data_IF_343080979521
#
_entry.id   IF_343080979521
#
_cell.length_a   1.000
_cell.length_b   1.000
_cell.length_c   1.000
_cell.angle_alpha   90.00
_cell.angle_beta   90.00
_cell.angle_gamma   90.00
#
_symmetry.space_group_name_H-M   'P 1'
#
loop_
_entity.id
_entity.type
_entity.pdbx_description
1 polymer ?
#
# COMPACT_ATOMS: atom_id res chain seq x y z
N UNK A 1 1.36 -1.38 11.38
CA UNK A 1 1.94 -2.45 9.63
C UNK A 1 2.09 -1.73 8.60
N UNK A 2 3.44 -2.09 8.11
CA UNK A 2 4.50 -1.76 6.87
C UNK A 2 3.31 -1.79 5.32
N UNK A 3 2.08 -2.83 5.53
CA UNK A 3 1.61 -2.40 4.06
C UNK A 3 0.06 -2.86 4.35
N UNK A 4 -1.02 -2.04 3.78
CA UNK A 4 -1.91 -1.63 3.42
C UNK A 4 -2.92 -2.51 2.76
N UNK A 5 -3.94 -3.43 2.63
CA UNK A 5 -4.40 -4.07 1.42
C UNK A 5 -5.81 -3.74 1.43
N UNK A 6 -6.33 -3.27 0.38
CA UNK A 6 -7.21 -1.90 0.06
C UNK A 6 -8.09 -3.24 -1.03
N UNK A 7 -9.46 -3.84 -0.97
CA UNK A 7 -9.94 -4.41 -1.28
C UNK A 7 -11.03 -4.16 -2.49
N UNK A 8 -11.02 -3.08 -3.74
CA UNK A 8 -12.16 -2.24 -4.34
C UNK A 8 -13.04 -3.92 -4.96
N UNK A 9 -14.43 -3.34 -4.39
CA UNK A 9 -15.21 -4.99 -5.23
C UNK A 9 -16.15 -4.16 -5.51
N UNK A 10 -16.43 -4.90 -6.71
CA UNK A 10 -17.98 -4.26 -7.81
C UNK A 10 -19.00 -5.70 -7.24
N UNK A 11 -20.15 -5.24 -7.39
CA UNK A 11 -21.35 -6.17 -7.19
C UNK A 11 -21.79 -6.16 -8.70
N UNK A 12 -21.81 -6.75 -9.24
CA UNK A 12 -22.64 -7.21 -10.79
C UNK A 12 -23.96 -8.51 -10.69
N UNK A 13 -25.01 -7.63 -10.99
CA UNK A 13 -26.46 -8.67 -11.23
C UNK A 13 -26.12 -9.27 -12.44
N UNK A 14 -26.27 -10.64 -12.70
CA UNK A 14 -26.52 -12.01 -13.39
C UNK A 14 -27.08 -11.18 -14.46
N UNK A 15 -26.36 -12.02 -16.00
CA UNK A 15 -26.79 -12.40 -17.15
C UNK A 15 -27.10 -14.08 -17.41
N UNK A 16 -27.70 -14.56 -18.37
CA UNK A 16 -27.66 -15.79 -18.92
C UNK A 16 -26.86 -16.74 -19.12
N UNK A 17 -27.10 -17.77 -18.77
CA UNK A 17 -26.00 -18.88 -19.72
C UNK A 17 -26.64 -19.23 -21.17
N UNK A 18 -25.21 -19.68 -21.99
CA UNK A 18 -25.29 -20.18 -23.16
C UNK A 18 -24.72 -21.82 -22.99
N UNK A 19 -24.99 -22.76 -23.56
CA UNK A 19 -25.42 -24.54 -24.27
C UNK A 19 -24.16 -24.35 -24.82
N UNK A 20 -23.15 -25.73 -24.40
CA UNK A 20 -22.08 -26.51 -24.77
C UNK A 20 -22.56 -27.63 -25.72
N UNK A 21 -21.72 -27.66 -26.67
CA UNK A 21 -21.16 -28.68 -27.64
C UNK A 21 -19.75 -29.46 -27.66
N UNK A 22 -19.71 -30.89 -28.26
CA UNK A 22 -18.94 -31.60 -27.84
C UNK A 22 -17.54 -31.65 -29.07
N UNK A 23 -16.25 -32.38 -28.76
CA UNK A 23 -15.25 -32.54 -29.63
C UNK A 23 -14.25 -33.59 -29.03
N UNK A 24 -13.49 -34.41 -29.46
CA UNK A 24 -12.47 -35.31 -28.87
C UNK A 24 -11.14 -35.27 -29.77
N UNK A 25 -10.09 -35.19 -28.44
CA UNK A 25 -8.89 -36.22 -28.93
C UNK A 25 -7.94 -36.28 -27.94
N UNK A 26 -7.22 -37.12 -27.84
CA UNK A 26 -6.39 -37.91 -26.71
C UNK A 26 -4.94 -37.95 -27.00
N UNK A 27 -4.10 -37.05 -26.07
CA UNK A 27 -3.03 -36.98 -26.31
C UNK A 27 -2.03 -38.08 -25.05
N UNK A 28 -0.85 -37.94 -25.63
CA UNK A 28 0.17 -38.60 -24.31
C UNK A 28 0.18 -38.69 -22.81
N UNK A 29 -0.11 -37.60 -22.51
CA UNK A 29 -0.44 -37.15 -20.97
C UNK A 29 -1.31 -38.20 -20.28
N UNK A 30 -2.49 -38.23 -21.61
CA UNK A 30 -3.88 -39.25 -20.83
C UNK A 30 -3.07 -40.38 -20.80
N UNK A 31 -2.02 -41.07 -21.13
CA UNK A 31 -1.62 -42.44 -21.36
C UNK A 31 -0.78 -42.64 -20.33
N UNK A 32 0.08 -41.25 -19.60
CA UNK A 32 0.48 -41.93 -18.91
C UNK A 32 -0.38 -41.99 -17.18
N UNK A 33 -1.34 -40.98 -17.55
CA UNK A 33 -2.05 -41.07 -16.65
C UNK A 33 -3.06 -42.39 -16.02
N UNK A 34 -3.56 -42.84 -17.21
CA UNK A 34 -3.71 -44.69 -17.00
C UNK A 34 -2.82 -45.55 -16.70
N UNK A 35 -2.05 -44.87 -17.28
CA UNK A 35 -0.53 -46.13 -15.97
C UNK A 35 -0.48 -45.86 -14.53
N UNK A 36 -0.39 -44.72 -14.41
CA UNK A 36 -0.72 -44.35 -13.14
C UNK A 36 -1.72 -44.92 -12.23
N UNK A 37 -2.85 -45.07 -12.86
CA UNK A 37 -4.16 -45.71 -12.27
C UNK A 37 -4.12 -46.83 -11.87
N UNK A 38 -3.67 -47.81 -12.95
CA UNK A 38 -3.70 -49.18 -13.26
C UNK A 38 -2.18 -49.67 -11.92
N UNK A 39 -1.86 -48.55 -11.31
CA UNK A 39 -1.17 -49.55 -10.05
C UNK A 39 -1.50 -48.75 -9.19
N UNK A 40 -2.37 -47.75 -9.31
CA UNK A 40 -3.65 -48.08 -7.45
C UNK A 40 -4.73 -49.07 -7.80
N UNK A 41 -5.08 -49.75 -8.79
CA UNK A 41 -6.12 -51.03 -8.83
C UNK A 41 -5.45 -52.08 -7.91
N UNK A 42 -4.32 -52.55 -7.55
CA UNK A 42 -4.11 -53.58 -6.95
C UNK A 42 -4.20 -53.57 -5.25
N UNK A 43 -4.33 -51.81 -4.85
CA UNK A 43 -4.93 -52.08 -2.98
C UNK A 43 -6.10 -51.50 -3.09
N UNK A 44 -7.29 -51.99 -2.64
CA UNK A 44 -8.98 -51.93 -2.40
C UNK A 44 -8.73 -50.78 -1.59
N UNK A 45 -8.25 -49.85 -2.18
CA UNK A 45 -8.54 -48.55 -2.06
C UNK A 45 -9.65 -47.14 -2.38
N UNK A 46 -10.56 -48.27 -3.69
CA UNK A 46 -11.21 -47.75 -4.83
C UNK A 46 -12.80 -46.52 -4.82
N UNK A 47 -13.33 -46.68 -3.46
CA UNK A 47 -14.34 -45.96 -2.92
C UNK A 47 -13.55 -44.75 -2.60
N UNK A 48 -12.72 -44.55 -1.28
CA UNK A 48 -12.51 -43.06 -0.88
C UNK A 48 -10.93 -42.26 -2.03
N UNK A 49 -10.48 -43.36 -3.15
CA UNK A 49 -9.99 -42.51 -3.28
C UNK A 49 -10.97 -41.88 -5.09
N UNK A 50 -11.89 -42.92 -5.48
CA UNK A 50 -12.76 -41.69 -6.19
C UNK A 50 -13.63 -41.06 -5.92
N UNK A 51 -13.54 -40.57 -4.59
CA UNK A 51 -13.81 -39.29 -4.02
C UNK A 51 -12.98 -38.28 -4.02
N UNK A 52 -11.87 -38.58 -4.04
CA UNK A 52 -10.61 -37.51 -4.36
C UNK A 52 -10.25 -37.03 -5.62
N UNK A 53 -10.48 -38.58 -6.65
CA UNK A 53 -10.28 -37.84 -7.83
C UNK A 53 -11.11 -37.33 -8.53
N UNK A 54 -12.73 -37.77 -8.42
CA UNK A 54 -13.72 -37.35 -8.97
C UNK A 54 -13.50 -35.47 -8.42
N UNK A 55 -12.73 -34.61 -7.62
CA UNK A 55 -12.20 -33.57 -7.11
C UNK A 55 -11.19 -33.33 -7.76
N UNK A 56 -10.44 -33.89 -8.64
CA UNK A 56 -9.35 -33.88 -9.28
C UNK A 56 -9.37 -34.24 -10.84
N UNK A 57 -10.49 -33.81 -11.61
CA UNK A 57 -10.89 -33.78 -13.05
C UNK A 57 -10.19 -32.59 -13.42
N UNK A 58 -9.11 -31.85 -14.23
CA UNK A 58 -8.99 -30.77 -14.85
C UNK A 58 -10.22 -30.31 -15.46
N UNK A 59 -10.67 -29.16 -15.60
CA UNK A 59 -11.61 -28.42 -16.24
C UNK A 59 -11.33 -27.35 -17.29
N UNK A 60 -11.80 -27.39 -18.51
CA UNK A 60 -11.03 -26.98 -19.28
C UNK A 60 -11.72 -25.86 -19.86
N UNK A 61 -11.16 -24.36 -20.12
CA UNK A 61 -11.70 -22.76 -20.51
C UNK A 61 -12.21 -23.56 -21.76
N UNK A 62 -12.99 -22.48 -21.99
CA UNK A 62 -13.69 -22.43 -23.63
C UNK A 62 -12.74 -22.21 -24.75
N UNK A 63 -11.20 -22.00 -24.11
CA UNK A 63 -10.69 -21.88 -24.98
C UNK A 63 -9.63 -23.12 -25.15
N UNK A 64 -9.47 -24.08 -24.35
CA UNK A 64 -9.09 -25.63 -24.28
C UNK A 64 -7.67 -25.40 -23.31
N UNK A 65 -7.87 -24.38 -22.37
CA UNK A 65 -6.57 -24.56 -21.48
C UNK A 65 -7.17 -25.11 -20.50
N UNK A 66 -6.41 -25.91 -19.45
CA UNK A 66 -6.57 -27.06 -18.03
C UNK A 66 -6.93 -26.02 -17.07
N UNK A 67 -7.81 -26.13 -16.30
CA UNK A 67 -8.15 -25.17 -15.43
C UNK A 67 -7.89 -26.03 -13.91
N UNK A 68 -7.23 -26.02 -12.77
CA UNK A 68 -7.18 -26.97 -12.34
C UNK A 68 -8.54 -26.64 -11.05
N UNK A 69 -8.75 -27.77 -10.33
CA UNK A 69 -10.04 -27.66 -9.78
C UNK A 69 -9.58 -27.10 -7.56
N UNK A 70 -10.04 -26.15 -7.36
CA UNK A 70 -10.22 -25.38 -6.49
C UNK A 70 -9.43 -24.09 -5.98
N UNK A 71 -9.17 -23.41 -7.14
CA UNK A 71 -9.68 -22.20 -7.34
C UNK A 71 -10.78 -21.69 -7.88
N UNK A 72 -11.75 -21.29 -6.77
CA UNK A 72 -13.13 -20.48 -7.12
C UNK A 72 -12.81 -19.46 -7.54
N UNK A 73 -12.97 -19.15 -9.04
CA UNK A 73 -12.68 -18.22 -9.96
C UNK A 73 -13.63 -16.66 -9.45
N UNK A 74 -12.88 -15.59 -8.72
CA UNK A 74 -13.00 -14.95 -8.20
C UNK A 74 -14.25 -14.08 -9.08
N UNK A 75 -15.58 -14.26 -9.06
CA UNK A 75 -16.90 -14.01 -9.81
C UNK A 75 -16.56 -12.50 -10.24
N UNK A 76 -16.22 -11.45 -9.23
CA UNK A 76 -16.19 -10.00 -9.39
C UNK A 76 -14.49 -9.87 -9.81
N UNK A 77 -14.44 -9.00 -10.74
CA UNK A 77 -12.88 -8.58 -11.40
C UNK A 77 -13.20 -7.45 -9.68
N UNK A 78 -11.46 -7.35 -9.30
CA UNK A 78 -11.60 -7.06 -8.35
C UNK A 78 -9.90 -6.63 -8.21
N UNK A 79 -9.69 -5.11 -8.05
CA UNK A 79 -8.25 -4.38 -7.88
C UNK A 79 -7.74 -4.16 -6.58
N UNK A 80 -6.73 -5.09 -6.23
CA UNK A 80 -6.22 -5.21 -4.94
C UNK A 80 -5.00 -4.00 -4.68
N UNK A 81 -5.28 -2.83 -4.15
CA UNK A 81 -3.95 -2.13 -3.68
C UNK A 81 -3.45 -2.32 -2.24
N UNK A 82 -2.06 -2.09 -2.55
CA UNK A 82 -1.01 -2.14 -1.59
C UNK A 82 -0.50 -0.53 -1.20
N UNK A 83 -0.60 -0.50 -0.75
CA UNK A 83 -0.55 1.20 0.16
C UNK A 83 0.70 0.71 0.82
N UNK A 84 2.10 1.28 1.13
CA UNK A 84 3.33 1.16 1.41
C UNK A 84 3.86 2.25 1.67
N UNK A 85 4.30 2.92 2.91
CA UNK A 85 4.93 3.87 3.25
C UNK A 85 6.35 4.49 3.38
N UNK A 86 7.00 3.43 3.26
CA UNK A 86 8.75 3.51 3.90
C UNK A 86 8.82 1.84 3.71
N UNK A 87 10.29 2.42 3.10
CA UNK A 87 10.74 0.76 2.53
C UNK A 87 12.45 0.92 3.18
N UNK A 88 13.04 0.36 4.02
CA UNK A 88 13.79 0.40 4.80
C UNK A 88 14.57 -0.67 5.76
N UNK A 89 16.01 -0.88 5.81
CA UNK A 89 16.33 -1.79 6.97
C UNK A 89 16.75 -1.15 8.52
N UNK A 90 16.14 0.48 8.54
CA UNK A 90 16.47 1.42 9.63
C UNK A 90 15.36 0.64 10.68
N UNK A 91 15.83 1.10 12.06
CA UNK A 91 14.86 0.71 13.10
C UNK A 91 14.16 1.80 13.61
N UNK A 92 13.10 1.89 13.18
CA UNK A 92 12.19 2.85 14.06
C UNK A 92 11.03 2.26 14.39
N UNK A 93 11.04 2.16 15.51
CA UNK A 93 9.94 1.53 16.22
C UNK A 93 8.41 2.31 16.36
N UNK A 94 8.57 3.80 15.93
CA UNK A 94 6.94 4.42 15.55
C UNK A 94 6.59 4.82 14.52
N UNK A 95 7.17 4.43 13.16
CA UNK A 95 6.89 4.22 11.81
C UNK A 95 7.69 3.26 11.52
N UNK A 96 6.84 1.95 11.84
CA UNK A 96 8.27 0.74 11.12
C UNK A 96 8.34 0.54 9.49
N UNK A 97 9.61 0.60 9.08
CA UNK A 97 9.46 0.57 7.49
C UNK A 97 9.07 -1.18 7.30
N UNK A 98 8.70 -1.17 5.78
CA UNK A 98 8.65 -2.43 5.16
C UNK A 98 10.31 -2.77 4.57
N UNK A 99 10.73 -3.70 5.47
CA UNK A 99 12.39 -4.69 5.86
C UNK A 99 12.55 -4.51 3.96
N UNK A 100 13.68 -3.97 3.31
CA UNK A 100 13.97 -4.25 2.04
C UNK A 100 14.07 -5.45 1.16
N UNK A 101 14.09 -6.49 2.05
CA UNK A 101 14.06 -7.92 1.38
C UNK A 101 12.53 -8.49 1.01
N UNK A 102 11.62 -7.91 2.33
CA UNK A 102 10.48 -8.53 2.47
C UNK A 102 9.91 -7.84 1.26
N UNK A 103 10.20 -6.33 1.25
CA UNK A 103 9.56 -5.42 0.00
C UNK A 103 9.92 -6.32 -1.29
N UNK A 104 11.16 -6.62 -1.50
CA UNK A 104 11.77 -7.49 -2.72
C UNK A 104 10.67 -8.97 -3.06
N UNK A 105 10.97 -9.68 -2.09
CA UNK A 105 9.94 -10.72 -2.14
C UNK A 105 8.52 -10.67 -2.54
N UNK A 106 7.38 -9.91 -2.16
CA UNK A 106 6.80 -9.46 -2.26
C UNK A 106 6.32 -8.80 -3.63
N UNK A 107 6.71 -7.78 -4.80
CA UNK A 107 7.31 -7.54 -5.46
C UNK A 107 7.78 -8.70 -6.73
N UNK A 108 8.41 -9.09 -6.60
CA UNK A 108 8.83 -10.71 -7.52
C UNK A 108 7.69 -11.36 -7.28
N UNK A 109 7.10 -11.76 -6.42
CA UNK A 109 5.72 -12.71 -6.17
C UNK A 109 4.66 -11.85 -7.11
N UNK A 110 4.64 -10.14 -6.71
CA UNK A 110 3.40 -9.71 -8.27
C UNK A 110 4.27 -9.99 -9.54
N UNK A 111 5.65 -9.41 -9.57
CA UNK A 111 6.10 -9.55 -11.11
C UNK A 111 5.61 -10.95 -11.27
N UNK A 112 5.68 -11.79 -10.49
CA UNK A 112 5.21 -13.38 -11.26
C UNK A 112 4.32 -13.60 -11.52
N UNK A 113 3.47 -13.44 -10.58
CA UNK A 113 1.70 -13.92 -10.57
C UNK A 113 0.82 -13.20 -10.97
N UNK A 114 0.92 -11.60 -10.64
CA UNK A 114 -0.02 -10.75 -11.18
C UNK A 114 0.01 -10.07 -11.80
N UNK A 115 -1.15 -9.48 -11.97
CA UNK A 115 -1.63 -8.25 -13.60
C UNK A 115 -1.16 -7.05 -12.55
N UNK A 116 0.17 -6.47 -12.73
CA UNK A 116 0.13 -5.00 -11.78
C UNK A 116 0.01 -4.47 -13.05
N UNK A 117 -0.75 -3.19 -12.22
CA UNK A 117 -0.85 -2.08 -13.38
C UNK A 117 -0.50 -0.92 -12.75
N UNK A 118 -0.32 0.26 -13.06
CA UNK A 118 -0.32 1.44 -12.89
C UNK A 118 -1.60 2.01 -12.39
N UNK A 119 -1.98 3.13 -11.70
CA UNK A 119 -2.76 3.50 -11.07
C UNK A 119 -4.12 3.91 -11.90
N UNK A 120 -3.69 4.89 -13.02
CA UNK A 120 -4.76 5.51 -13.71
C UNK A 120 -5.23 4.07 -14.68
N UNK A 121 -4.74 3.03 -15.11
CA UNK A 121 -4.90 2.45 -16.02
C UNK A 121 -6.09 1.11 -15.09
N UNK A 122 -5.68 0.95 -13.51
CA UNK A 122 -6.63 0.27 -13.02
C UNK A 122 -7.67 0.98 -12.87
N UNK A 123 -7.92 2.68 -12.85
CA UNK A 123 -9.23 3.67 -12.70
C UNK A 123 -10.25 3.33 -13.99
N UNK A 124 -9.29 3.57 -15.56
CA UNK A 124 -9.85 3.25 -16.47
C UNK A 124 -10.52 1.76 -16.68
N UNK A 125 -9.30 0.67 -16.59
CA UNK A 125 -10.11 -0.99 -16.47
C UNK A 125 -11.50 -0.92 -15.94
N UNK A 126 -11.48 -0.26 -14.33
CA UNK A 126 -12.70 -0.38 -13.74
C UNK A 126 -13.87 0.32 -14.42
N UNK A 127 -13.56 1.17 -14.77
CA UNK A 127 -14.80 2.08 -15.62
C UNK A 127 -15.25 1.49 -17.41
N UNK A 128 -14.26 0.92 -17.74
CA UNK A 128 -14.73 -0.30 -18.42
C UNK A 128 -15.09 -1.45 -18.94
N UNK A 129 -15.14 -1.77 -17.43
CA UNK A 129 -15.23 -3.37 -17.04
C UNK A 129 -14.73 -4.38 -17.66
N UNK A 130 -13.06 -4.02 -17.64
CA UNK A 130 -12.59 -4.83 -18.19
C UNK A 130 -10.91 -4.97 -17.22
N UNK A 131 -11.19 -5.63 -16.43
CA UNK A 131 -10.41 -5.70 -14.64
C UNK A 131 -9.83 -7.39 -15.15
N UNK A 132 -8.39 -7.26 -15.55
CA UNK A 132 -7.51 -8.32 -15.43
C UNK A 132 -7.90 -9.35 -14.43
N UNK A 133 -8.42 -10.99 -14.22
CA UNK A 133 -8.01 -11.29 -13.15
C UNK A 133 -6.58 -10.84 -11.88
N UNK A 134 -6.63 -11.23 -10.81
CA UNK A 134 -5.51 -10.73 -10.05
C UNK A 134 -4.54 -9.78 -10.15
N UNK A 135 -5.64 -8.27 -10.75
CA UNK A 135 -5.23 -7.45 -10.76
C UNK A 135 -4.78 -6.27 -9.19
N UNK A 136 -3.40 -5.92 -9.14
CA UNK A 136 -3.12 -5.35 -8.68
C UNK A 136 -2.28 -3.93 -8.64
N UNK A 137 -2.58 -2.99 -7.62
CA UNK A 137 -1.86 -1.69 -7.63
C UNK A 137 -1.14 -1.13 -6.55
N UNK A 138 0.53 -0.75 -6.78
CA UNK A 138 1.57 -0.44 -5.79
C UNK A 138 1.16 0.70 -5.75
N UNK A 139 1.26 1.58 -4.31
CA UNK A 139 1.28 2.85 -4.15
C UNK A 139 2.09 2.85 -2.86
N UNK A 140 2.44 4.18 -2.82
CA UNK A 140 3.14 4.82 -1.37
C UNK A 140 2.62 6.30 -0.81
N UNK A 141 2.78 6.11 -0.01
CA UNK A 141 2.37 7.42 0.91
C UNK A 141 3.11 8.34 1.38
N UNK A 142 2.72 9.65 1.84
CA UNK A 142 4.11 10.67 2.12
C UNK A 142 5.32 11.03 1.55
N UNK A 143 5.49 9.81 0.41
CA UNK A 143 6.97 10.46 0.09
C UNK A 143 8.37 10.41 0.54
N UNK A 144 8.62 9.61 1.26
CA UNK A 144 9.73 9.32 2.37
C UNK A 144 10.97 8.76 1.20
N UNK A 145 12.32 9.50 1.47
CA UNK A 145 13.65 9.27 0.89
C UNK A 145 13.38 7.84 0.07
N UNK A 146 13.19 7.02 1.18
CA UNK A 146 13.58 5.42 1.12
C UNK A 146 12.83 5.06 0.25
N UNK A 147 11.83 6.00 -0.40
CA UNK A 147 11.09 5.41 -1.83
C UNK A 147 12.06 5.19 -3.02
N UNK A 148 12.52 6.56 -2.62
CA UNK A 148 13.94 6.31 -4.17
C UNK A 148 15.47 5.52 -3.57
N UNK A 149 15.08 5.83 -2.32
CA UNK A 149 17.02 4.76 -2.42
C UNK A 149 16.72 3.68 -2.46
N UNK A 150 15.53 2.90 -2.12
CA UNK A 150 15.58 1.24 -1.53
C UNK A 150 14.62 0.86 -2.25
N UNK A 151 13.14 1.47 -2.15
CA UNK A 151 12.07 1.16 -3.32
C UNK A 151 12.25 0.60 -4.64
N UNK A 152 12.42 2.41 -5.36
CA UNK A 152 12.22 2.57 -6.99
C UNK A 152 13.49 1.57 -7.35
N UNK A 153 14.26 1.20 -6.89
CA UNK A 153 15.49 0.36 -7.48
C UNK A 153 15.14 -1.05 -8.08
N UNK A 154 14.36 -1.82 -7.16
CA UNK A 154 13.37 -2.78 -6.96
C UNK A 154 12.69 -2.68 -7.75
N UNK A 155 11.57 -1.77 -7.61
CA UNK A 155 10.44 -1.89 -8.93
C UNK A 155 11.03 -1.38 -10.11
N UNK A 156 12.22 -0.58 -10.18
CA UNK A 156 12.93 -0.29 -11.45
C UNK A 156 12.96 -1.74 -12.47
N UNK A 157 13.88 -2.56 -11.80
CA UNK A 157 13.94 -3.58 -11.88
C UNK A 157 13.15 -5.01 -12.25
N UNK A 158 12.07 -4.69 -12.02
CA UNK A 158 11.02 -5.62 -12.10
C UNK A 158 9.73 -5.07 -13.05
N UNK A 159 10.31 -3.77 -13.20
CA UNK A 159 9.09 -3.30 -14.32
C UNK A 159 7.91 -3.04 -13.85
N UNK A 160 7.86 -2.94 -12.27
CA UNK A 160 6.54 -3.14 -11.52
C UNK A 160 6.14 -1.15 -11.58
N UNK A 161 5.19 -0.41 -11.78
CA UNK A 161 4.69 0.71 -11.74
C UNK A 161 3.98 0.63 -10.78
N UNK A 162 4.43 2.32 -10.33
CA UNK A 162 3.99 2.45 -9.06
C UNK A 162 3.09 3.50 -8.86
N UNK A 163 2.78 4.36 -8.16
CA UNK A 163 1.93 5.76 -7.78
C UNK A 163 2.37 5.60 -6.16
N UNK A 164 3.28 7.05 -6.20
CA UNK A 164 3.70 8.08 -4.78
C UNK A 164 2.52 9.14 -4.48
N UNK A 165 1.90 9.13 -3.70
CA UNK A 165 1.07 10.17 -2.93
C UNK A 165 2.20 10.96 -2.19
N UNK A 166 2.53 12.58 -2.54
CA UNK A 166 3.01 13.84 -2.30
C UNK A 166 2.25 14.63 -1.43
N UNK A 167 2.72 14.84 -0.35
CA UNK A 167 2.27 15.80 0.84
C UNK A 167 3.27 17.04 0.09
N UNK A 168 2.86 17.79 -0.29
CA UNK A 168 4.19 19.00 -0.87
C UNK A 168 4.34 19.90 0.19
N UNK A 169 4.14 20.00 1.08
CA UNK A 169 5.02 20.91 2.00
C UNK A 169 6.41 20.76 2.55
N UNK A 170 6.70 19.19 2.38
CA UNK A 170 7.59 18.58 2.59
C UNK A 170 9.05 18.20 1.78
N UNK A 171 8.36 17.97 0.31
CA UNK A 171 9.02 17.61 -0.68
C UNK A 171 10.14 18.92 -1.38
N UNK A 172 11.55 18.72 -1.49
CA UNK A 172 12.31 19.47 -1.27
C UNK A 172 12.22 20.65 -0.96
N UNK A 173 11.83 20.53 0.23
CA UNK A 173 12.08 21.69 1.47
C UNK A 173 12.69 21.72 2.87
N UNK A 174 13.19 20.42 2.80
CA UNK A 174 13.89 20.29 4.63
C UNK A 174 12.85 20.52 5.45
N UNK A 175 11.17 20.72 5.18
CA UNK A 175 10.36 20.29 6.51
C UNK A 175 10.44 18.86 6.54
N UNK A 176 9.41 18.78 7.71
CA UNK A 176 8.94 17.31 8.09
C UNK A 176 7.49 17.28 8.63
N UNK A 177 6.57 16.43 7.88
CA UNK A 177 5.29 16.19 8.52
C UNK A 177 5.26 16.22 10.11
N UNK A 178 3.72 16.89 10.44
CA UNK A 178 3.35 17.31 11.66
C UNK A 178 3.61 15.67 13.10
N UNK A 179 3.28 14.37 12.34
CA UNK A 179 3.24 13.02 12.90
C UNK A 179 5.10 12.86 13.37
N UNK A 180 5.69 13.01 12.23
CA UNK A 180 7.32 12.57 12.16
C UNK A 180 7.97 13.12 12.92
N UNK A 181 7.29 14.56 13.28
CA UNK A 181 8.14 15.37 13.93
C UNK A 181 7.26 15.10 15.81
N UNK A 182 6.47 14.56 15.79
CA UNK A 182 6.15 14.02 17.42
C UNK A 182 6.48 12.60 17.17
N UNK A 183 6.66 11.91 16.51
CA UNK A 183 7.71 10.59 16.83
C UNK A 183 8.62 10.42 16.94
N UNK A 184 9.47 11.52 16.26
CA UNK A 184 10.83 11.69 16.78
C UNK A 184 10.71 12.31 18.13
N UNK A 185 10.57 13.47 18.60
CA UNK A 185 10.36 13.86 19.89
C UNK A 185 9.90 13.07 20.78
N UNK A 186 8.89 12.11 20.72
CA UNK A 186 8.65 11.38 21.90
C UNK A 186 10.17 10.14 21.89
N UNK A 187 10.05 9.65 20.65
CA UNK A 187 11.35 8.23 20.61
C UNK A 187 12.78 8.82 20.94
N UNK A 188 13.12 10.41 21.20
CA UNK A 188 14.27 11.07 21.17
C UNK A 188 14.04 11.18 22.79
N UNK A 189 13.05 11.51 23.49
CA UNK A 189 12.81 11.92 24.66
C UNK A 189 13.59 11.43 25.65
N UNK A 190 14.44 12.23 26.45
CA UNK A 190 15.03 11.65 27.65
C UNK A 190 14.09 11.74 29.08
N UNK A 191 13.06 12.45 28.91
CA UNK A 191 12.06 13.42 29.80
C UNK A 191 11.40 11.85 30.06
N UNK A 192 11.44 11.23 31.18
CA UNK A 192 10.79 9.89 31.98
C UNK A 192 9.27 10.10 32.38
N UNK A 193 8.60 11.30 31.97
CA UNK A 193 7.10 11.67 32.22
C UNK A 193 6.67 12.56 32.33
N UNK A 194 5.67 12.82 31.38
CA UNK A 194 4.99 14.11 30.96
C UNK A 194 3.13 14.13 31.36
N UNK A 195 2.97 15.17 31.97
CA UNK A 195 1.87 15.24 32.85
C UNK A 195 1.42 16.66 32.06
N UNK A 196 0.12 16.80 32.31
CA UNK A 196 -0.84 17.64 31.53
C UNK A 196 -1.21 17.73 30.22
N UNK A 197 -0.59 16.64 29.09
CA UNK A 197 -0.76 16.82 27.74
C UNK A 197 -1.66 15.63 27.22
N UNK A 198 -2.41 15.72 26.35
CA UNK A 198 -2.99 16.43 26.13
C UNK A 198 -3.80 17.62 26.73
N UNK A 199 -4.53 16.88 27.69
CA UNK A 199 -5.31 17.79 28.88
C UNK A 199 -4.85 17.49 30.16
N UNK A 200 -5.53 18.64 31.28
CA UNK A 200 -5.03 19.03 32.37
C UNK A 200 -5.51 17.68 32.90
N UNK A 201 -4.35 16.98 33.75
CA UNK A 201 -4.60 15.53 34.45
C UNK A 201 -4.23 14.39 33.28
N UNK A 202 -3.88 14.06 32.06
CA UNK A 202 -2.87 13.41 31.88
C UNK A 202 -2.00 12.86 31.62
N UNK A 203 -1.11 11.60 31.74
CA UNK A 203 -0.05 11.55 32.57
C UNK A 203 0.58 10.34 31.83
N UNK A 204 2.05 10.23 30.79
CA UNK A 204 2.31 9.31 30.28
C UNK A 204 3.82 9.40 30.78
N UNK A 205 4.25 7.72 31.35
CA UNK A 205 5.54 7.54 31.42
C UNK A 205 5.86 7.34 29.97
N UNK A 206 7.31 7.78 29.82
CA UNK A 206 8.23 7.18 28.85
C UNK A 206 9.60 6.91 28.57
N UNK A 207 9.75 5.48 29.91
CA UNK A 207 10.79 5.14 30.54
C UNK A 207 11.34 4.37 29.60
N UNK A 208 10.20 3.30 28.95
CA UNK A 208 10.35 2.18 28.40
C UNK A 208 9.71 2.25 26.82
N UNK A 209 10.50 1.62 25.76
CA UNK A 209 9.96 2.09 24.07
C UNK A 209 8.19 1.82 24.58
N UNK A 210 7.53 1.02 24.97
CA UNK A 210 6.33 0.42 24.99
C UNK A 210 5.74 1.19 25.79
N UNK A 211 5.95 1.88 27.10
CA UNK A 211 5.45 3.36 27.29
C UNK A 211 5.12 4.72 26.52
N UNK A 212 6.71 5.00 25.84
CA UNK A 212 6.68 6.02 24.65
C UNK A 212 5.63 5.72 23.58
N UNK A 213 5.04 4.41 23.26
CA UNK A 213 4.52 4.02 22.11
C UNK A 213 2.93 3.99 22.84
N UNK A 214 2.37 3.51 23.73
CA UNK A 214 1.12 3.78 24.57
C UNK A 214 1.27 5.85 24.58
N UNK A 215 2.36 6.33 24.60
CA UNK A 215 1.55 8.07 24.65
C UNK A 215 2.10 8.49 22.98
N UNK A 216 2.62 7.47 22.00
CA UNK A 216 2.62 8.51 20.54
C UNK A 216 1.09 7.63 20.22
N UNK A 217 0.60 6.71 20.62
CA UNK A 217 -1.13 6.28 20.13
C UNK A 217 -1.88 7.48 20.37
N UNK A 218 -2.26 7.82 22.20
CA UNK A 218 -2.61 8.67 22.68
C UNK A 218 -2.74 10.10 21.80
N UNK A 219 -1.40 10.58 21.80
CA UNK A 219 -1.13 12.03 21.82
C UNK A 219 -1.38 12.17 20.22
N UNK A 220 -1.00 11.19 19.61
CA UNK A 220 -1.30 11.21 17.89
C UNK A 220 -2.75 11.62 17.89
N UNK A 221 -3.94 11.07 18.31
CA UNK A 221 -4.95 10.59 18.49
C UNK A 221 -5.57 12.25 18.43
N UNK A 222 -5.02 13.06 19.56
CA UNK A 222 -5.16 14.18 19.58
C UNK A 222 -4.99 15.22 18.75
N UNK A 223 -3.20 15.12 18.41
CA UNK A 223 -3.17 16.34 17.34
C UNK A 223 -4.18 15.85 15.86
N UNK A 224 -4.69 14.63 15.95
CA UNK A 224 -5.62 14.48 14.69
C UNK A 224 -6.78 15.10 14.37
N UNK A 225 -7.36 15.42 15.72
CA UNK A 225 -8.31 16.58 15.65
C UNK A 225 -8.21 17.89 15.45
N UNK A 226 -7.08 18.18 15.87
CA UNK A 226 -7.07 19.67 15.55
C UNK A 226 -6.84 20.23 14.38
N UNK A 227 -7.28 21.70 14.07
CA UNK A 227 -6.79 22.40 12.99
C UNK A 227 -5.27 22.71 12.71
N UNK A 228 -4.91 22.93 11.64
CA UNK A 228 -3.55 23.19 11.97
C UNK A 228 -2.94 24.23 12.12
N UNK A 229 -3.34 25.40 12.53
CA UNK A 229 -2.94 26.15 13.32
C UNK A 229 -2.70 26.08 15.09
N UNK A 230 -3.86 25.37 15.79
CA UNK A 230 -3.25 24.82 16.97
C UNK A 230 -2.47 23.53 16.86
N UNK A 231 -2.46 22.23 16.07
CA UNK A 231 -1.67 21.78 15.80
C UNK A 231 -0.19 21.80 15.90
N UNK A 232 -0.20 23.15 15.56
CA UNK A 232 1.11 23.60 15.14
C UNK A 232 1.63 24.45 16.52
N UNK A 233 0.42 25.09 17.38
CA UNK A 233 0.77 25.54 18.75
C UNK A 233 0.76 24.27 19.89
N UNK A 234 0.44 23.37 19.97
CA UNK A 234 0.09 22.05 20.56
C UNK A 234 1.43 21.38 20.56
N UNK A 235 1.94 21.39 19.08
CA UNK A 235 3.64 20.74 18.88
C UNK A 235 4.67 20.78 19.01
N UNK A 236 4.58 22.71 19.62
CA UNK A 236 5.08 23.91 20.40
C UNK A 236 5.51 23.48 21.76
N UNK A 237 4.28 23.31 22.32
CA UNK A 237 3.74 22.92 23.76
C UNK A 237 4.44 21.38 23.88
N UNK A 238 3.97 20.44 23.26
CA UNK A 238 4.45 19.10 23.77
C UNK A 238 6.38 19.34 23.64
N UNK A 239 6.77 19.74 22.35
CA UNK A 239 8.54 20.17 22.58
C UNK A 239 8.80 20.56 23.43
N UNK A 240 8.24 21.78 24.35
CA UNK A 240 8.71 22.60 25.47
C UNK A 240 8.63 21.15 26.88
N UNK A 241 7.82 20.81 26.93
CA UNK A 241 7.57 19.31 27.89
C UNK A 241 8.34 18.42 27.65
N UNK A 242 8.28 17.61 26.55
CA UNK A 242 9.48 16.93 26.26
C UNK A 242 11.24 17.35 26.08
N UNK A 243 11.59 18.89 26.20
CA UNK A 243 12.96 19.85 26.47
C UNK A 243 13.49 19.05 25.01
N UNK A 244 12.78 19.26 23.97
CA UNK A 244 13.23 18.53 22.54
C UNK A 244 13.30 19.99 21.67
N UNK A 245 14.83 20.30 21.25
CA UNK A 245 14.91 20.67 20.23
C UNK A 245 15.08 20.77 19.13
N UNK A 246 14.06 20.87 17.79
CA UNK A 246 13.72 20.53 16.53
C UNK A 246 15.26 20.27 16.09
N UNK A 247 16.25 19.43 15.95
CA UNK A 247 17.21 19.31 15.22
C UNK A 247 17.05 18.46 14.42
N UNK A 248 16.30 18.16 13.69
CA UNK A 248 16.90 17.45 12.38
C UNK A 248 18.13 17.59 11.70
N UNK A 249 19.28 16.82 11.89
CA UNK A 249 20.31 17.62 11.36
C UNK A 249 19.78 16.77 10.23
N UNK A 250 20.98 17.36 9.16
CA UNK A 250 21.09 16.93 7.45
C UNK A 250 20.20 15.51 7.00
N UNK A 251 19.68 14.68 7.93
CA UNK A 251 19.49 13.65 7.37
C UNK A 251 17.66 13.53 6.80
N UNK A 252 18.38 13.43 5.24
CA UNK A 252 17.06 13.50 4.61
C UNK A 252 15.73 12.65 4.92
N UNK A 253 14.79 13.04 5.02
CA UNK A 253 13.52 12.34 5.50
C UNK A 253 12.88 12.08 4.39
N UNK A 254 12.56 13.16 3.37
CA UNK A 254 11.08 12.68 2.23
C UNK A 254 12.42 13.45 1.18
N UNK A 255 11.25 12.64 -0.43
CA UNK A 255 11.89 13.16 -1.59
C UNK A 255 12.43 14.53 -1.89
N UNK A 256 13.25 14.63 -2.78
CA UNK A 256 12.83 16.41 -3.47
C UNK A 256 12.75 15.86 -5.05
N UNK A 257 12.81 16.94 -5.29
CA UNK A 257 11.66 16.90 -6.94
C UNK A 257 12.94 16.25 -8.02
N UNK A 258 14.02 16.60 -7.71
CA UNK A 258 15.05 15.94 -8.35
C UNK A 258 14.41 14.06 -9.04
N UNK A 259 14.35 13.61 -7.46
CA UNK A 259 14.28 12.28 -7.56
C UNK A 259 12.65 12.07 -8.25
N UNK A 260 11.99 12.84 -7.65
CA UNK A 260 10.55 12.75 -8.26
C UNK A 260 10.49 12.71 -9.76
N UNK A 261 11.53 13.31 -10.57
CA UNK A 261 11.66 13.78 -11.97
C UNK A 261 12.33 12.67 -12.21
N UNK A 262 13.02 11.94 -11.61
CA UNK A 262 13.91 10.38 -12.19
C UNK A 262 13.17 9.26 -12.25
N UNK A 263 12.15 9.09 -11.11
CA UNK A 263 10.91 8.04 -10.96
C UNK A 263 10.16 8.46 -12.01
N UNK A 264 9.28 9.80 -12.23
CA UNK A 264 8.54 9.87 -13.37
C UNK A 264 9.13 9.28 -14.93
N UNK A 265 10.81 9.66 -14.65
CA UNK A 265 10.77 8.81 -16.40
C UNK A 265 11.12 7.63 -16.34
N UNK A 266 10.74 7.04 -15.62
CA UNK A 266 10.55 5.75 -14.97
C UNK A 266 9.39 4.81 -15.19
N UNK A 267 8.12 5.62 -15.54
CA UNK A 267 6.74 5.09 -15.15
C UNK A 267 6.10 5.05 -14.12
N UNK A 268 6.93 5.77 -12.86
CA UNK A 268 6.52 5.78 -11.76
C UNK A 268 5.07 7.16 -11.88
N UNK A 269 4.08 6.68 -11.24
CA UNK A 269 2.98 7.73 -11.39
C UNK A 269 2.90 8.78 -9.82
N UNK A 270 2.58 9.97 -10.28
CA UNK A 270 2.66 10.48 -8.90
C UNK A 270 1.10 11.26 -8.48
N UNK A 271 0.33 10.92 -7.29
CA UNK A 271 -0.74 11.77 -6.64
C UNK A 271 -0.66 12.43 -5.69
N UNK A 272 -1.63 13.26 -5.44
CA UNK A 272 -1.54 14.49 -4.41
C UNK A 272 -2.04 13.76 -2.79
N UNK A 273 -1.30 14.50 -1.99
CA UNK A 273 -0.82 13.76 -0.50
C UNK A 273 -2.03 15.31 0.02
N UNK A 274 -2.44 16.41 -0.13
CA UNK A 274 -2.75 17.89 0.64
C UNK A 274 -1.09 17.96 0.59
N UNK A 275 -1.24 19.43 1.43
CA UNK A 275 -0.33 20.42 1.06
C UNK A 275 0.29 20.38 2.77
N UNK A 276 0.21 20.07 3.99
CA UNK A 276 0.20 19.97 5.17
C UNK A 276 -0.17 18.08 5.60
N UNK A 277 -0.52 17.72 4.87
CA UNK A 277 -1.19 16.50 5.21
C UNK A 277 -2.13 16.41 6.72
N UNK A 278 -2.86 17.48 6.58
CA UNK A 278 -4.16 17.23 7.47
C UNK A 278 -4.85 16.26 7.66
N UNK A 279 -6.17 15.56 8.42
CA UNK A 279 -7.17 15.08 8.15
C UNK A 279 -8.21 16.06 7.81
N UNK A 280 -8.40 15.46 6.16
CA UNK A 280 -9.43 16.69 5.67
C UNK A 280 -10.84 16.60 6.43
N UNK A 281 -11.33 15.49 6.97
CA UNK A 281 -12.46 15.50 7.51
C UNK A 281 -12.73 15.85 8.62
N UNK A 282 -11.25 16.55 9.26
CA UNK A 282 -11.54 17.96 11.13
C UNK A 282 -11.72 19.43 10.43
N UNK A 283 -11.97 19.63 9.12
CA UNK A 283 -11.81 21.16 8.15
C UNK A 283 -12.85 21.35 7.38
N UNK A 284 -13.51 22.80 7.50
CA UNK A 284 -13.95 23.63 6.72
C UNK A 284 -14.20 22.95 4.96
N UNK A 285 -15.43 23.19 4.36
CA UNK A 285 -14.71 22.71 2.91
C UNK A 285 -13.99 23.76 2.49
N UNK A 286 -13.60 24.53 2.38
CA UNK A 286 -13.01 25.97 1.96
C UNK A 286 -11.13 25.14 2.49
N UNK A 287 -11.47 25.12 3.58
CA UNK A 287 -9.60 24.59 3.73
C UNK A 287 -9.30 23.27 3.45
N UNK A 288 -10.25 22.30 3.16
CA UNK A 288 -10.21 21.20 2.52
C UNK A 288 -10.00 21.13 1.07
N UNK A 289 -10.21 22.27 0.73
CA UNK A 289 -10.18 22.66 -0.97
C UNK A 289 -9.44 23.71 -1.17
N UNK A 290 -8.81 24.16 -0.30
CA UNK A 290 -7.35 24.86 -0.64
C UNK A 290 -6.30 23.63 -0.10
N UNK A 291 -5.89 23.19 0.32
CA UNK A 291 -5.12 21.87 0.81
C UNK A 291 -5.38 20.68 -0.10
N UNK A 292 -6.29 20.70 -0.98
CA UNK A 292 -6.36 19.42 -1.90
C UNK A 292 -5.58 20.49 -3.64
N UNK A 293 -6.37 21.67 -3.72
CA UNK A 293 -6.20 22.58 -5.10
C UNK A 293 -4.61 22.71 -4.81
N UNK A 294 -4.25 23.63 -3.74
CA UNK A 294 -2.67 24.07 -3.80
C UNK A 294 -1.51 22.78 -3.55
N UNK A 295 -1.83 21.93 -3.35
CA UNK A 295 -1.33 20.30 -3.65
C UNK A 295 -0.96 20.13 -5.17
N UNK A 296 -2.66 19.90 -5.46
CA UNK A 296 -2.81 19.51 -6.82
C UNK A 296 -1.77 20.06 -7.64
N UNK A 297 -1.98 22.20 -8.04
CA UNK A 297 -1.51 22.96 -8.37
C UNK A 297 -0.27 23.03 -8.82
N UNK A 298 1.07 22.79 -7.21
CA UNK A 298 2.20 22.53 -7.34
C UNK A 298 2.64 21.87 -8.40
N UNK A 299 2.09 20.53 -7.95
CA UNK A 299 2.24 19.37 -8.39
C UNK A 299 2.51 19.56 -10.28
N UNK A 300 1.65 19.79 -10.30
CA UNK A 300 1.27 19.69 -11.90
C UNK A 300 2.22 20.89 -12.06
N UNK A 301 2.73 21.89 -11.58
CA UNK A 301 3.56 22.49 -12.02
C UNK A 301 4.94 22.12 -12.32
N UNK A 302 5.36 21.43 -10.97
CA UNK A 302 6.63 20.21 -11.24
C UNK A 302 6.47 19.12 -12.16
N UNK A 303 5.31 18.91 -12.17
CA UNK A 303 5.84 17.53 -13.19
C UNK A 303 5.70 17.64 -14.55
N UNK A 304 4.55 18.61 -14.85
CA UNK A 304 4.63 19.23 -16.23
C UNK A 304 3.12 18.04 -16.57
N UNK A 305 2.54 17.32 -16.04
CA UNK A 305 1.46 16.82 -16.27
C UNK A 305 0.44 17.26 -15.21
N UNK A 306 -0.84 16.56 -15.94
CA UNK A 306 -1.80 16.37 -15.19
C UNK A 306 -2.15 15.56 -13.82
N UNK A 307 -2.28 16.02 -12.46
CA UNK A 307 -2.20 15.25 -11.50
C UNK A 307 -4.32 14.79 -10.97
N UNK A 308 -4.20 13.13 -11.18
CA UNK A 308 -5.42 12.48 -11.65
C UNK A 308 -5.79 12.15 -10.17
N UNK A 309 -4.90 11.55 -9.31
CA UNK A 309 -5.08 10.70 -8.05
C UNK A 309 -5.00 11.44 -6.94
N UNK A 310 -5.79 11.68 -5.74
CA UNK A 310 -5.49 11.62 -4.65
C UNK A 310 -5.69 10.95 -3.47
N UNK A 311 -4.71 10.79 -2.41
CA UNK A 311 -4.92 9.54 -1.33
C UNK A 311 -4.96 11.19 -0.07
#
# INVERSE_FOLDING_TARGET
MACTVISIKRSFKKFSKPRIGKSNCMGWKQRILIVFLRILDGLKLFKTLMGFVGRWTPAYSQKGRCVWPYIKRRRNANVHLLAYHRVSDACDSFLPPMPIKMFETQMTYLATYCNVLNLDEAVERIKAQDVPDDAVVVTFDDGYADNYIHAFPILKRLSIPATIFLPTDVIGTGRVLWHDQVFSALSKSKVPLIEGFPENGSRFSLRTLQDKRRAQDSISLYFRSLDVPRRCHEIKRLFGLLAFSMNFGSSRVYLDWSEVKAMQSHGIGFGSHSVTHPILSFLSETEAREEIWESKSLMEKMLGIRVKSFA
#
